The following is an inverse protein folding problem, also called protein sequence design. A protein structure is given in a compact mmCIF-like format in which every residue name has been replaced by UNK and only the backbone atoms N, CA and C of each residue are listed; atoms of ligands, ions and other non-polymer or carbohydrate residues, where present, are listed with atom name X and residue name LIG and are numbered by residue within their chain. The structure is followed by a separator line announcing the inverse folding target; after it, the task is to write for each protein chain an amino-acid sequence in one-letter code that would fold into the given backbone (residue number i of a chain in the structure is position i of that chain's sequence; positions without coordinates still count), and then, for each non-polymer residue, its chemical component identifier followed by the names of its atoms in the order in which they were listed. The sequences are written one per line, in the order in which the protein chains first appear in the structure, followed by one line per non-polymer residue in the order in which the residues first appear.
data_IF_482166158180
#
_entry.id   IF_482166158180
#
_cell.length_a   1.000
_cell.length_b   1.000
_cell.length_c   1.000
_cell.angle_alpha   90.00
_cell.angle_beta   90.00
_cell.angle_gamma   90.00
#
_symmetry.space_group_name_H-M   'P 1'
#
loop_
_entity.id
_entity.type
_entity.pdbx_description
1 polymer ?
#
# COMPACT_ATOMS: atom_id res chain seq x y z
N UNK A 1 26.32 -7.92 -23.17
CA UNK A 1 25.52 -8.44 -22.44
C UNK A 1 24.14 -7.90 -22.60
N UNK A 2 22.87 -8.76 -22.96
CA UNK A 2 22.12 -8.93 -23.44
C UNK A 2 21.24 -8.69 -21.87
N UNK A 3 20.85 -7.11 -21.63
CA UNK A 3 19.79 -7.34 -20.65
C UNK A 3 18.54 -7.95 -21.10
N UNK A 4 18.02 -9.48 -20.82
CA UNK A 4 17.17 -9.90 -20.70
C UNK A 4 16.05 -9.24 -19.28
N UNK A 5 15.24 -8.14 -20.29
CA UNK A 5 14.11 -7.88 -19.20
C UNK A 5 13.05 -9.37 -19.05
N UNK A 6 12.90 -9.32 -17.52
CA UNK A 6 11.96 -10.02 -17.07
C UNK A 6 10.77 -9.81 -17.02
N UNK A 7 9.98 -10.06 -17.98
CA UNK A 7 8.93 -10.04 -18.77
C UNK A 7 8.13 -10.09 -17.45
N UNK A 8 7.86 -9.16 -16.32
CA UNK A 8 6.75 -9.64 -15.66
C UNK A 8 5.31 -10.61 -15.60
N UNK A 9 5.36 -11.94 -15.76
CA UNK A 9 4.58 -12.51 -16.02
C UNK A 9 3.39 -12.84 -14.52
N UNK A 10 2.34 -12.31 -14.41
CA UNK A 10 1.80 -12.35 -13.22
C UNK A 10 1.16 -14.28 -12.91
N UNK A 11 1.01 -14.71 -13.94
CA UNK A 11 0.77 -16.17 -13.72
C UNK A 11 1.91 -16.89 -13.16
N UNK A 12 3.39 -16.52 -13.13
CA UNK A 12 4.92 -17.12 -12.81
C UNK A 12 4.51 -16.57 -10.67
N UNK A 13 4.08 -15.58 -10.60
CA UNK A 13 4.17 -15.31 -9.21
C UNK A 13 3.80 -16.78 -8.12
N UNK A 14 2.95 -17.20 -8.51
CA UNK A 14 2.65 -18.75 -7.17
C UNK A 14 4.34 -19.54 -7.75
N UNK A 15 4.80 -20.08 -9.06
CA UNK A 15 5.59 -20.85 -9.49
C UNK A 15 7.11 -20.10 -8.68
N UNK A 16 8.00 -19.26 -8.56
CA UNK A 16 8.64 -18.54 -7.54
C UNK A 16 8.52 -18.55 -6.51
N UNK A 17 7.53 -19.23 -5.59
CA UNK A 17 7.36 -19.48 -4.44
C UNK A 17 6.42 -21.00 -4.10
N UNK A 18 7.30 -22.17 -4.88
CA UNK A 18 6.74 -23.18 -5.29
C UNK A 18 7.23 -23.69 -3.34
N UNK A 19 8.12 -23.06 -2.69
CA UNK A 19 8.70 -23.73 -1.53
C UNK A 19 7.55 -23.64 -0.34
N UNK A 20 6.85 -22.41 -0.70
CA UNK A 20 5.78 -22.41 0.56
C UNK A 20 4.79 -22.81 -0.01
N UNK A 21 4.43 -22.93 -1.20
CA UNK A 21 3.48 -23.60 -2.22
C UNK A 21 3.24 -25.25 -1.10
N UNK A 22 3.87 -25.41 -1.21
CA UNK A 22 4.64 -26.87 -0.93
C UNK A 22 4.21 -27.31 0.95
N UNK A 23 5.32 -26.60 1.59
CA UNK A 23 5.37 -25.95 2.64
C UNK A 23 3.48 -26.21 2.91
N UNK A 24 2.78 -25.60 2.77
CA UNK A 24 1.42 -24.94 2.92
C UNK A 24 0.61 -26.21 2.56
N UNK A 25 0.36 -27.19 1.81
CA UNK A 25 -0.37 -28.08 1.05
C UNK A 25 0.73 -29.54 2.33
N UNK A 26 1.32 -29.43 2.79
CA UNK A 26 2.26 -30.23 3.91
C UNK A 26 1.55 -29.91 5.18
N UNK A 27 0.70 -29.24 5.03
CA UNK A 27 -0.25 -28.60 6.56
C UNK A 27 1.01 -27.47 7.56
N UNK A 28 1.89 -27.47 6.96
CA UNK A 28 2.69 -26.00 7.69
C UNK A 28 1.78 -24.58 7.88
N UNK A 29 2.61 -24.03 8.49
CA UNK A 29 1.87 -22.24 8.99
C UNK A 29 3.42 -21.92 7.82
N UNK A 30 2.67 -20.90 6.90
CA UNK A 30 3.42 -20.36 6.46
C UNK A 30 3.10 -19.04 6.12
N UNK A 31 3.74 -17.98 6.20
CA UNK A 31 3.50 -16.46 6.40
C UNK A 31 3.30 -16.32 4.99
N UNK A 32 2.21 -15.34 4.24
CA UNK A 32 2.07 -14.74 3.46
C UNK A 32 3.00 -14.26 2.30
N UNK A 33 2.76 -13.96 1.28
CA UNK A 33 4.02 -13.46 0.26
C UNK A 33 3.95 -11.79 0.39
N UNK A 34 2.51 -11.93 -0.04
CA UNK A 34 2.56 -10.40 0.28
C UNK A 34 1.27 -9.40 1.44
N UNK A 35 1.43 -8.42 1.65
CA UNK A 35 0.73 -7.81 2.83
C UNK A 35 0.11 -6.71 2.10
N UNK A 36 -1.00 -6.29 2.65
CA UNK A 36 -1.90 -5.05 1.77
C UNK A 36 -1.71 -4.18 3.42
N UNK A 37 -1.62 -3.24 3.13
CA UNK A 37 -1.79 -2.39 4.85
C UNK A 37 -2.40 -0.92 4.19
N UNK A 38 -3.73 -0.91 4.60
CA UNK A 38 -4.39 0.79 5.13
C UNK A 38 -4.05 1.11 5.86
N UNK A 39 -3.03 1.97 5.82
CA UNK A 39 -2.64 3.50 6.74
C UNK A 39 -3.96 4.48 6.92
N UNK A 40 -4.56 4.39 6.18
CA UNK A 40 -5.78 5.16 5.72
C UNK A 40 -6.80 5.24 5.33
N UNK A 41 -8.25 5.65 5.66
CA UNK A 41 -9.29 5.15 5.29
C UNK A 41 -10.39 6.70 4.50
N UNK A 42 -8.97 7.74 5.38
CA UNK A 42 -9.21 8.87 5.07
C UNK A 42 -8.58 9.17 3.22
N UNK A 43 -9.28 9.92 2.39
CA UNK A 43 -9.13 10.34 1.36
C UNK A 43 -8.96 11.96 1.10
N UNK A 44 -8.00 12.58 0.45
CA UNK A 44 -8.07 14.34 0.16
C UNK A 44 -8.41 14.04 -1.66
N UNK A 45 -9.20 12.71 -2.15
CA UNK A 45 -9.93 13.24 -3.45
C UNK A 45 -11.06 12.86 -2.97
N UNK A 46 -11.85 12.97 -4.09
CA UNK A 46 -13.63 12.51 -4.13
C UNK A 46 -13.88 11.84 -5.17
N UNK A 47 -13.32 11.45 -5.88
CA UNK A 47 -13.29 10.55 -7.23
C UNK A 47 -14.51 9.89 -7.56
N UNK A 48 -15.72 10.36 -8.09
CA UNK A 48 -16.77 9.51 -8.25
C UNK A 48 -16.87 8.03 -8.38
N UNK A 49 -16.27 7.57 -9.12
CA UNK A 49 -15.91 5.97 -9.90
C UNK A 49 -15.27 5.41 -8.69
N UNK A 50 -14.59 6.35 -7.29
CA UNK A 50 -14.01 4.99 -6.25
C UNK A 50 -15.24 4.36 -5.33
N UNK A 51 -14.34 3.07 -5.42
CA UNK A 51 -15.50 2.16 -4.36
C UNK A 51 -15.92 2.67 -3.26
N UNK A 52 -14.62 3.17 -2.34
CA UNK A 52 -14.12 3.32 -1.25
C UNK A 52 -14.91 4.95 -1.04
N UNK A 53 -14.83 5.79 -1.35
CA UNK A 53 -15.68 6.89 -1.37
C UNK A 53 -17.03 6.73 -1.63
N UNK A 54 -17.77 5.50 -1.56
CA UNK A 54 -19.46 4.99 -1.56
C UNK A 54 -19.65 4.68 0.24
N UNK A 55 -18.61 4.55 0.72
CA UNK A 55 -18.56 4.29 2.24
C UNK A 55 -19.01 5.41 2.85
N UNK A 56 -18.62 6.93 2.38
CA UNK A 56 -18.30 8.12 3.34
C UNK A 56 -20.13 8.61 2.66
N UNK A 57 -21.02 7.86 2.13
CA UNK A 57 -22.48 8.26 2.09
C UNK A 57 -23.54 8.67 3.26
N UNK A 58 -24.17 9.56 3.34
CA UNK A 58 -24.85 9.38 4.11
C UNK A 58 -25.70 8.24 4.56
N UNK A 59 -25.93 7.57 3.75
CA UNK A 59 -26.72 6.40 4.07
C UNK A 59 -25.56 5.27 5.11
N UNK A 60 -24.54 5.33 5.37
CA UNK A 60 -23.65 4.64 5.98
C UNK A 60 -23.60 5.16 7.20
N UNK A 61 -23.87 6.79 7.43
CA UNK A 61 -24.09 6.90 8.89
C UNK A 61 -24.41 6.60 10.02
N UNK A 62 -23.55 6.55 11.22
CA UNK A 62 -23.45 5.94 12.29
C UNK A 62 -22.79 4.36 12.31
N UNK A 63 -22.40 4.24 11.21
CA UNK A 63 -21.31 3.14 10.51
C UNK A 63 -19.84 3.36 11.30
N UNK A 64 -18.79 2.17 11.74
CA UNK A 64 -17.69 2.70 11.62
C UNK A 64 -17.00 3.08 10.08
N UNK A 65 -18.05 2.26 9.06
CA UNK A 65 -17.16 2.66 7.75
C UNK A 65 -17.47 4.26 7.40
N UNK A 66 -18.23 4.82 7.74
CA UNK A 66 -18.54 6.48 7.54
C UNK A 66 -17.69 7.69 8.12
N UNK A 67 -16.90 6.86 8.76
CA UNK A 67 -15.84 7.65 9.74
C UNK A 67 -14.55 7.45 9.20
N UNK A 68 -13.85 8.59 8.45
CA UNK A 68 -13.03 8.82 7.79
C UNK A 68 -11.66 8.56 9.10
N UNK A 69 -11.02 8.00 9.05
CA UNK A 69 -9.95 7.32 9.98
C UNK A 69 -8.56 7.00 9.84
N UNK A 70 -7.78 7.14 10.38
CA UNK A 70 -6.25 6.86 10.26
C UNK A 70 -5.62 6.17 11.37
N UNK A 71 -4.85 4.91 10.96
CA UNK A 71 -3.85 4.06 12.28
C UNK A 71 -2.93 5.08 12.73
N UNK A 72 -3.68 5.34 14.39
CA UNK A 72 -2.58 5.56 14.93
C UNK A 72 -1.03 5.37 14.99
N UNK A 73 -0.19 5.87 15.39
CA UNK A 73 1.15 5.94 15.32
C UNK A 73 1.45 4.37 16.07
N UNK A 74 1.43 3.97 17.29
CA UNK A 74 1.47 2.90 18.17
C UNK A 74 0.92 1.72 17.04
N UNK A 75 -0.33 1.85 16.71
CA UNK A 75 -0.85 0.86 15.84
C UNK A 75 0.11 0.43 14.74
N UNK A 76 0.12 1.70 14.32
CA UNK A 76 0.76 1.26 12.77
C UNK A 76 2.06 0.61 12.92
N UNK A 77 2.97 1.45 13.69
CA UNK A 77 4.23 1.42 14.63
C UNK A 77 4.91 -0.45 14.89
N UNK A 78 3.63 -0.90 15.85
CA UNK A 78 3.43 -1.93 16.12
C UNK A 78 3.04 -2.95 15.30
N UNK A 79 2.46 -2.85 13.95
CA UNK A 79 2.09 -3.78 12.98
C UNK A 79 3.56 -3.83 12.21
N UNK A 80 4.38 -2.84 11.68
CA UNK A 80 5.59 -2.60 10.92
C UNK A 80 6.87 -3.44 11.72
N UNK A 81 6.63 -3.42 12.89
CA UNK A 81 7.60 -4.19 13.82
C UNK A 81 7.25 -5.68 13.97
N UNK A 82 6.12 -6.39 14.20
CA UNK A 82 5.59 -7.39 13.77
C UNK A 82 6.06 -7.88 12.65
N UNK A 83 5.64 -7.36 11.40
CA UNK A 83 6.21 -7.85 10.04
C UNK A 83 7.50 -7.70 9.87
N UNK A 84 8.00 -6.79 10.56
CA UNK A 84 9.41 -6.65 10.16
C UNK A 84 10.62 -8.74 10.52
N UNK A 85 9.78 -9.28 12.13
CA UNK A 85 10.12 -10.30 12.33
C UNK A 85 9.06 -10.81 11.56
N UNK A 86 8.57 -11.58 10.24
CA UNK A 86 8.23 -12.43 9.52
C UNK A 86 8.80 -12.66 8.50
N UNK A 87 7.99 -14.13 7.65
CA UNK A 87 9.21 -14.19 6.20
C UNK A 87 8.38 -13.99 5.39
N UNK A 88 7.69 -12.55 5.41
CA UNK A 88 6.80 -12.32 4.42
C UNK A 88 8.12 -11.62 2.74
N UNK A 89 7.67 -11.03 1.95
CA UNK A 89 7.93 -10.53 1.20
C UNK A 89 8.07 -9.28 0.85
N UNK A 90 6.70 -8.99 0.74
CA UNK A 90 6.66 -7.88 0.34
C UNK A 90 5.24 -6.59 1.29
N UNK A 91 5.27 -5.96 0.92
CA UNK A 91 4.45 -4.76 1.61
C UNK A 91 3.55 -4.26 0.45
N UNK A 92 2.21 -3.70 -0.01
CA UNK A 92 1.98 -3.09 -0.72
C UNK A 92 0.92 -1.91 0.62
N UNK A 93 1.69 -0.75 0.30
CA UNK A 93 0.78 0.03 0.78
C UNK A 93 -0.20 0.28 0.07
N UNK A 94 -1.65 0.83 0.31
CA UNK A 94 -2.71 1.14 -0.03
C UNK A 94 -3.71 1.69 0.73
N UNK A 95 -4.87 1.61 0.11
CA UNK A 95 -5.94 2.17 1.46
C UNK A 95 -7.25 2.12 0.90
N UNK A 96 -8.48 2.29 1.62
CA UNK A 96 -9.75 2.62 1.31
C UNK A 96 -9.55 4.31 1.17
N UNK A 97 -8.60 4.68 1.59
CA UNK A 97 -8.32 6.14 0.93
C UNK A 97 -7.05 6.52 0.11
N UNK A 98 -6.57 7.69 1.32
CA UNK A 98 -5.39 8.04 0.33
C UNK A 98 -3.86 7.63 1.65
N UNK A 99 -3.15 6.70 1.84
CA UNK A 99 -1.82 6.16 2.29
C UNK A 99 -1.36 7.65 2.72
N UNK A 100 -0.73 8.22 1.85
CA UNK A 100 -0.16 9.80 2.35
C UNK A 100 -0.24 10.68 3.23
N UNK A 101 -1.91 10.22 3.36
CA UNK A 101 -3.10 10.79 4.61
C UNK A 101 -2.14 10.41 5.88
N UNK A 102 -1.72 9.68 5.94
CA UNK A 102 -1.62 9.48 7.53
C UNK A 102 -0.35 9.78 7.96
N UNK A 103 0.27 10.59 8.98
CA UNK A 103 1.62 11.34 9.11
C UNK A 103 2.49 10.74 9.49
N UNK A 104 2.32 9.51 10.18
CA UNK A 104 3.29 8.37 10.53
C UNK A 104 3.69 7.22 9.56
N UNK A 105 3.64 7.55 8.01
CA UNK A 105 3.59 6.23 7.16
C UNK A 105 5.03 6.49 6.78
N UNK A 106 6.14 7.75 6.76
CA UNK A 106 7.40 8.06 6.62
C UNK A 106 7.96 6.99 7.50
N UNK A 107 7.72 7.40 9.05
CA UNK A 107 8.57 6.60 10.08
C UNK A 107 8.13 5.15 9.71
N UNK A 108 6.97 4.57 9.67
CA UNK A 108 7.02 3.35 9.49
C UNK A 108 7.79 2.28 7.96
N UNK A 109 7.34 2.92 6.56
CA UNK A 109 8.26 2.96 5.77
C UNK A 109 9.68 3.16 6.43
N UNK A 110 10.33 4.17 6.91
CA UNK A 110 11.46 3.89 7.50
C UNK A 110 12.14 2.36 8.16
N UNK A 111 11.10 2.28 9.10
CA UNK A 111 11.12 1.26 9.95
C UNK A 111 11.88 -0.11 8.92
N UNK A 112 10.46 -0.32 8.00
CA UNK A 112 10.73 -1.31 7.78
C UNK A 112 12.17 -1.37 6.59
N UNK A 113 12.64 -0.57 6.11
CA UNK A 113 13.22 -0.39 5.26
C UNK A 113 14.63 -0.52 6.20
N UNK A 114 15.11 0.05 7.69
CA UNK A 114 16.77 -0.19 8.37
C UNK A 114 16.46 -1.45 8.94
N UNK A 115 14.78 -2.28 9.29
CA UNK A 115 14.91 -2.91 9.89
C UNK A 115 14.87 -4.89 9.48
N UNK A 116 14.57 -4.93 7.97
CA UNK A 116 14.10 -5.91 7.47
C UNK A 116 14.83 -5.92 5.91
N UNK A 117 14.35 -7.03 4.82
CA UNK A 117 14.10 -7.20 3.68
C UNK A 117 13.19 -7.09 2.95
N UNK A 118 11.82 -6.96 3.31
CA UNK A 118 10.75 -6.89 2.62
C UNK A 118 10.64 -5.22 2.14
N UNK A 119 10.93 -5.95 0.93
CA UNK A 119 10.18 -4.98 -0.51
C UNK A 119 9.01 -4.14 -0.31
N UNK A 120 8.86 -3.36 -0.39
CA UNK A 120 7.44 -2.11 -0.36
C UNK A 120 7.03 -1.59 -2.02
N UNK A 121 6.35 -1.52 -1.83
CA UNK A 121 5.38 -0.72 -3.05
C UNK A 121 4.03 -0.16 -2.93
N UNK A 122 3.75 1.13 -3.25
CA UNK A 122 2.71 1.97 -3.09
C UNK A 122 1.77 2.21 -4.10
N UNK A 123 0.73 2.41 -3.43
CA UNK A 123 -0.75 3.05 -4.98
C UNK A 123 -0.81 4.33 -3.94
N UNK A 124 -0.99 5.35 -5.00
CA UNK A 124 -1.23 6.17 -4.15
C UNK A 124 -1.99 7.43 -5.18
N UNK A 125 -3.37 8.80 -5.15
CA UNK A 125 -2.89 9.54 -6.02
C UNK A 125 -1.89 10.52 -6.59
N UNK A 126 -0.68 10.80 -5.37
CA UNK A 126 0.45 11.16 -5.19
C UNK A 126 0.34 12.98 -5.17
N UNK A 127 -0.79 12.70 -4.85
CA UNK A 127 -0.85 15.03 -4.44
C UNK A 127 -0.24 15.14 -2.93
N UNK A 128 -0.05 13.89 -2.59
CA UNK A 128 0.56 14.54 -1.05
C UNK A 128 1.58 14.27 -0.65
N UNK A 129 2.21 13.58 -1.46
CA UNK A 129 4.24 13.37 -1.39
C UNK A 129 4.48 13.98 -0.75
N UNK A 130 4.62 14.95 -1.20
CA UNK A 130 5.52 16.47 -0.99
C UNK A 130 4.93 16.60 0.34
N UNK A 131 4.32 16.20 1.19
CA UNK A 131 3.56 16.54 2.54
C UNK A 131 4.45 15.23 3.47
N UNK A 132 4.72 15.80 4.48
CA UNK A 132 5.59 15.02 5.76
C UNK A 132 7.19 14.68 4.78
N UNK A 133 7.23 15.05 3.88
CA UNK A 133 8.41 14.92 3.79
C UNK A 133 8.68 13.54 2.99
N UNK A 134 7.39 12.97 2.47
CA UNK A 134 7.59 11.85 1.95
C UNK A 134 8.11 11.25 0.59
N UNK A 135 8.03 12.34 0.05
CA UNK A 135 9.11 12.19 -1.55
C UNK A 135 9.96 11.51 -1.68
N UNK A 136 10.93 12.02 -1.13
CA UNK A 136 12.55 11.25 -0.84
C UNK A 136 12.31 9.96 0.03
N UNK A 137 11.80 9.43 1.17
CA UNK A 137 11.50 8.51 1.68
C UNK A 137 10.69 6.93 0.65
N UNK A 138 9.36 7.85 -0.28
CA UNK A 138 8.97 6.82 -1.24
C UNK A 138 9.78 6.35 -2.72
N UNK A 139 11.05 7.36 -2.98
CA UNK A 139 11.84 7.17 -3.66
C UNK A 139 13.05 6.32 -3.41
N UNK A 140 13.44 6.23 -2.47
CA UNK A 140 15.18 5.92 -2.17
C UNK A 140 14.52 4.42 -1.14
N UNK A 141 13.09 4.09 -0.64
CA UNK A 141 12.69 2.88 0.03
C UNK A 141 11.37 2.09 -0.94
N UNK A 142 11.11 2.46 -1.73
CA UNK A 142 9.69 1.63 -2.55
C UNK A 142 10.39 1.18 -3.80
N UNK A 143 10.02 -0.28 -3.89
CA UNK A 143 10.54 -0.86 -5.35
C UNK A 143 9.37 -0.85 -6.64
N UNK A 144 8.36 0.16 -5.77
CA UNK A 144 7.73 0.53 -6.81
C UNK A 144 6.60 1.34 -6.43
N UNK A 145 6.16 2.34 -7.41
CA UNK A 145 4.79 3.22 -6.98
C UNK A 145 4.24 3.42 -8.16
N UNK A 146 2.37 3.43 -7.52
CA UNK A 146 1.62 3.20 -8.86
C UNK A 146 0.47 4.77 -8.40
N UNK A 147 0.64 5.82 -9.45
CA UNK A 147 0.46 6.96 -9.57
C UNK A 147 -1.20 6.63 -9.86
N UNK A 148 -2.40 6.48 -9.33
CA UNK A 148 -3.58 6.70 -9.62
C UNK A 148 -3.75 8.42 -10.69
N UNK A 149 -3.88 7.71 -11.71
CA UNK A 149 -4.00 9.49 -12.92
C UNK A 149 -5.13 8.70 -13.51
N UNK A 150 -6.20 9.97 -13.33
CA UNK A 150 -7.17 9.91 -13.62
C UNK A 150 -7.81 10.32 -14.93
N UNK A 151 -7.26 11.19 -15.06
CA UNK A 151 -7.34 11.99 -16.67
C UNK A 151 -5.92 12.70 -17.34
N UNK A 152 -5.61 12.64 -18.44
CA UNK A 152 -4.50 13.21 -19.11
C UNK A 152 -4.17 14.69 -19.24
N UNK A 153 -5.48 15.49 -19.22
CA UNK A 153 -5.52 16.88 -19.06
C UNK A 153 -5.79 17.33 -18.23
N UNK A 154 -6.01 18.72 -17.73
CA UNK A 154 -6.15 19.53 -16.62
C UNK A 154 -7.52 20.02 -16.75
N UNK A 155 -8.26 20.70 -17.55
CA UNK A 155 -9.68 19.86 -17.95
C UNK A 155 -10.79 19.00 -17.69
N UNK A 156 -9.61 17.61 -18.05
CA UNK A 156 -10.95 16.86 -17.55
C UNK A 156 -9.98 16.63 -16.39
N UNK A 157 -9.72 16.52 -15.62
CA UNK A 157 -9.13 16.57 -14.46
C UNK A 157 -10.49 16.96 -13.48
N UNK A 158 -10.33 18.57 -13.75
CA UNK A 158 -11.53 19.60 -12.94
C UNK A 158 -12.68 19.01 -12.59
N UNK A 159 -13.04 17.89 -14.23
CA UNK A 159 -14.32 17.50 -14.03
C UNK A 159 -14.26 15.99 -13.82
N UNK A 160 -13.74 15.71 -12.91
CA UNK A 160 -13.86 14.35 -12.11
C UNK A 160 -13.87 14.57 -10.58
#
# INVERSE_FOLDING_TARGET
MTTTSKIFNPQSKVVVHTDRVLDYFKGKNVDPINIEIDPSNACNHSCPFCISGHLHLSKFKGTEFFNRQMMNKRVLMNLVKDLSNTNIKSISWTGGGEPTMNPNLKQAINYIKENSEIDMGMFTNGSMLERFDLFETVVNSLKWIRISMDAGKSESYDNL
#
